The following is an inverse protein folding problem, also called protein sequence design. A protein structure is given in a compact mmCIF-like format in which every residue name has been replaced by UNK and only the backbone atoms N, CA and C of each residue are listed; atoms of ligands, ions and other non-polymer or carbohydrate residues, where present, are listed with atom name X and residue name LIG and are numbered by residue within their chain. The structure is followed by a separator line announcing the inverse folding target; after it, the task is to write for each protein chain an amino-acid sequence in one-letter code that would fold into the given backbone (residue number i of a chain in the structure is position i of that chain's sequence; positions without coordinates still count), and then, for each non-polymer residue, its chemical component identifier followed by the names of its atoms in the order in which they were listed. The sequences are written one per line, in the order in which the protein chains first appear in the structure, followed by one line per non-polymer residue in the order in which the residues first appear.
data_IF_536107109402
#
_entry.id   IF_536107109402
#
_cell.length_a   1.000
_cell.length_b   1.000
_cell.length_c   1.000
_cell.angle_alpha   90.00
_cell.angle_beta   90.00
_cell.angle_gamma   90.00
#
_symmetry.space_group_name_H-M   'P 1'
#
loop_
_entity.id
_entity.type
_entity.pdbx_description
1 polymer ?
#
# COMPACT_ATOMS: atom_id res chain seq x y z
N UNK A 1 -32.40 3.76 5.07
CA UNK A 1 -32.24 5.38 5.62
C UNK A 1 -30.76 6.18 5.55
N UNK A 2 -30.16 5.91 4.45
CA UNK A 2 -28.86 6.49 4.35
C UNK A 2 -28.71 7.59 3.62
N UNK A 3 -29.89 7.52 1.93
CA UNK A 3 -30.06 8.12 1.02
C UNK A 3 -30.76 9.81 1.13
N UNK A 4 -30.67 10.38 2.76
CA UNK A 4 -31.10 11.12 3.40
C UNK A 4 -29.95 12.32 3.67
N UNK A 5 -28.78 11.91 3.86
CA UNK A 5 -27.65 12.45 4.75
C UNK A 5 -26.80 13.70 3.19
N UNK A 6 -26.44 14.77 3.57
CA UNK A 6 -25.67 15.54 2.19
C UNK A 6 -24.60 14.83 2.62
N UNK A 7 -24.23 15.06 1.24
CA UNK A 7 -22.58 13.68 0.68
C UNK A 7 -21.71 14.55 2.02
N UNK A 8 -21.51 15.74 2.42
CA UNK A 8 -21.05 16.68 3.36
C UNK A 8 -21.00 16.49 4.71
N UNK A 9 -21.57 15.47 4.65
CA UNK A 9 -21.69 15.34 6.39
C UNK A 9 -21.16 13.49 6.56
N UNK A 10 -20.79 12.51 5.17
CA UNK A 10 -20.74 11.37 5.14
C UNK A 10 -19.45 11.11 5.45
N UNK A 11 -18.49 12.35 5.06
CA UNK A 11 -17.19 11.84 5.36
C UNK A 11 -17.31 12.53 6.91
N UNK A 12 -18.20 13.10 7.87
CA UNK A 12 -17.61 13.38 9.27
C UNK A 12 -18.34 12.33 10.12
N UNK A 13 -19.36 11.40 9.09
CA UNK A 13 -20.09 10.33 10.24
C UNK A 13 -18.94 9.32 9.94
N UNK A 14 -18.19 9.06 8.99
CA UNK A 14 -17.25 7.96 8.72
C UNK A 14 -15.82 7.92 9.83
N UNK A 15 -15.83 9.27 9.79
CA UNK A 15 -14.46 9.96 10.98
C UNK A 15 -15.03 9.68 12.39
N UNK A 16 -16.38 9.90 12.33
CA UNK A 16 -16.81 9.80 13.60
C UNK A 16 -17.26 7.64 13.91
N UNK A 17 -17.93 7.38 12.75
CA UNK A 17 -17.69 5.58 12.72
C UNK A 17 -16.59 4.98 13.37
N UNK A 18 -15.48 5.53 12.63
CA UNK A 18 -14.00 5.01 13.26
C UNK A 18 -13.69 5.39 14.52
N UNK A 19 -13.98 6.56 14.94
CA UNK A 19 -13.41 6.85 16.62
C UNK A 19 -14.48 6.35 17.23
N UNK A 20 -15.55 5.57 17.34
CA UNK A 20 -16.41 4.94 18.13
C UNK A 20 -15.82 3.11 17.74
N UNK A 21 -15.10 3.28 16.99
CA UNK A 21 -14.14 1.79 16.35
C UNK A 21 -15.26 0.96 15.49
N UNK A 22 -16.35 1.21 15.01
CA UNK A 22 -17.00 0.61 14.00
C UNK A 22 -16.15 0.87 12.36
N UNK A 23 -15.11 -0.08 12.41
CA UNK A 23 -14.25 0.64 11.11
C UNK A 23 -15.04 0.02 10.03
N UNK A 24 -15.38 -0.93 10.16
CA UNK A 24 -15.87 -2.09 9.25
C UNK A 24 -17.58 -0.98 8.32
N UNK A 25 -18.23 -0.54 9.25
CA UNK A 25 -19.39 0.44 8.62
C UNK A 25 -18.57 1.87 8.68
N UNK A 26 -17.58 2.05 8.82
CA UNK A 26 -16.59 3.37 8.67
C UNK A 26 -16.13 3.49 7.26
N UNK A 27 -15.36 2.09 7.42
CA UNK A 27 -15.00 2.11 5.27
C UNK A 27 -16.30 1.98 4.36
N UNK A 28 -17.12 1.39 4.10
CA UNK A 28 -18.03 1.23 3.66
C UNK A 28 -18.68 2.50 3.29
N UNK A 29 -18.63 3.52 4.26
CA UNK A 29 -19.72 4.99 4.70
C UNK A 29 -18.17 5.55 3.84
N UNK A 30 -17.23 5.70 4.01
CA UNK A 30 -16.33 6.64 3.64
C UNK A 30 -16.60 6.58 2.16
N UNK A 31 -15.98 7.87 1.33
CA UNK A 31 -16.01 8.02 0.40
C UNK A 31 -14.66 8.83 -0.41
N UNK A 32 -14.00 9.00 1.15
CA UNK A 32 -12.76 9.80 0.78
C UNK A 32 -11.55 8.80 0.92
N UNK A 33 -10.71 8.59 -0.53
CA UNK A 33 -9.77 7.27 -0.74
C UNK A 33 -8.76 7.30 0.37
N UNK A 34 -8.53 8.27 0.95
CA UNK A 34 -7.09 8.25 1.56
C UNK A 34 -7.77 7.80 3.15
N UNK A 35 -8.94 8.09 3.57
CA UNK A 35 -9.68 7.78 4.92
C UNK A 35 -9.50 6.06 4.63
N UNK A 36 -10.35 6.23 3.57
CA UNK A 36 -10.39 4.07 3.36
C UNK A 36 -9.25 3.75 3.00
N UNK A 37 -7.81 3.93 2.62
CA UNK A 37 -7.14 3.25 2.78
C UNK A 37 -6.58 3.25 3.88
N UNK A 38 -6.59 3.96 5.32
CA UNK A 38 -6.01 4.14 6.13
C UNK A 38 -7.40 2.87 6.87
N UNK A 39 -8.22 2.62 6.64
CA UNK A 39 -9.33 1.96 6.99
C UNK A 39 -8.99 0.61 6.58
N UNK A 40 -9.08 0.23 5.16
CA UNK A 40 -8.69 -1.36 4.88
C UNK A 40 -7.47 -1.67 5.52
N UNK A 41 -6.41 -0.55 5.57
CA UNK A 41 -4.76 -1.21 6.17
C UNK A 41 -5.20 -1.70 7.62
N UNK A 42 -6.38 -0.64 8.29
CA UNK A 42 -6.14 -1.13 9.79
C UNK A 42 -7.46 -2.29 9.78
N UNK A 43 -8.11 -3.11 8.61
CA UNK A 43 -8.87 -3.98 8.68
C UNK A 43 -8.30 -5.08 7.64
N UNK A 44 -6.88 -5.04 7.80
CA UNK A 44 -6.06 -6.25 7.05
C UNK A 44 -6.89 -6.45 5.37
N UNK A 45 -7.85 -5.67 5.10
CA UNK A 45 -8.26 -5.51 3.58
C UNK A 45 -6.79 -5.36 2.39
N UNK A 46 -6.19 -6.02 2.71
CA UNK A 46 -4.77 -5.60 1.55
C UNK A 46 -5.14 -5.43 0.13
N UNK A 47 -5.71 -6.40 -0.52
CA UNK A 47 -6.03 -6.12 -1.62
C UNK A 47 -6.97 -4.70 -2.23
N UNK A 48 -7.91 -4.23 -1.06
CA UNK A 48 -8.86 -2.93 -1.83
C UNK A 48 -7.61 -1.83 -1.26
N UNK A 49 -6.94 -1.97 -0.09
CA UNK A 49 -5.36 -0.90 -0.02
C UNK A 49 -5.20 -0.66 -1.41
N UNK A 50 -4.12 -1.70 -2.05
CA UNK A 50 -3.63 -1.63 -3.04
C UNK A 50 -4.09 -0.86 -4.54
N UNK A 51 -5.47 -1.62 -4.44
CA UNK A 51 -6.19 -1.12 -5.93
C UNK A 51 -6.24 0.55 -5.22
N UNK A 52 -6.65 1.02 -4.06
CA UNK A 52 -6.89 2.67 -3.55
C UNK A 52 -5.25 3.37 -3.79
N UNK A 53 -3.99 2.60 -3.78
CA UNK A 53 -2.85 3.05 -3.45
C UNK A 53 -2.62 3.18 -5.27
N UNK A 54 -3.52 2.35 -6.15
CA UNK A 54 -2.89 2.38 -7.47
C UNK A 54 -3.78 3.67 -8.56
N UNK A 55 -4.40 3.94 -7.44
CA UNK A 55 -4.76 5.49 -7.79
C UNK A 55 -4.45 6.80 -8.00
N UNK A 56 -3.68 6.74 -7.23
CA UNK A 56 -2.48 8.20 -6.71
C UNK A 56 -1.40 7.28 -6.94
N UNK A 57 -0.98 6.76 -8.26
CA UNK A 57 0.35 6.08 -8.02
C UNK A 57 1.95 7.34 -7.93
N UNK A 58 1.59 8.47 -8.55
CA UNK A 58 2.49 9.04 -7.38
C UNK A 58 3.04 9.31 -6.00
N UNK A 59 2.10 8.73 -5.71
CA UNK A 59 2.34 8.46 -4.14
C UNK A 59 2.68 7.48 -3.57
N UNK A 60 4.24 7.11 -3.81
CA UNK A 60 4.75 5.54 -3.67
C UNK A 60 5.00 5.35 -2.12
N UNK A 61 4.38 6.26 -1.48
CA UNK A 61 4.23 6.29 0.45
C UNK A 61 3.46 4.99 0.77
N UNK A 62 2.11 4.91 -0.29
CA UNK A 62 1.19 4.34 -0.21
C UNK A 62 1.13 2.89 -0.38
N UNK A 63 1.61 2.89 -1.69
CA UNK A 63 2.19 1.03 -2.08
C UNK A 63 3.13 0.76 -1.30
N UNK A 64 4.26 1.68 -0.93
CA UNK A 64 5.44 1.16 0.02
C UNK A 64 4.51 0.28 1.68
N UNK A 65 4.13 1.19 1.95
CA UNK A 65 2.96 1.00 2.94
C UNK A 65 2.27 -0.52 2.59
N UNK A 66 1.66 -0.75 1.68
CA UNK A 66 0.84 -1.63 1.07
C UNK A 66 1.79 -2.74 1.06
N UNK A 67 3.31 -3.23 0.53
CA UNK A 67 4.01 -4.07 0.68
C UNK A 67 4.59 -4.25 1.53
N UNK A 68 4.94 -3.35 3.09
CA UNK A 68 5.02 -4.07 4.20
C UNK A 68 4.14 -4.37 4.63
N UNK A 69 2.83 -4.34 5.04
CA UNK A 69 1.72 -4.95 5.57
C UNK A 69 1.83 -6.60 4.72
N UNK A 70 1.87 -6.35 2.99
CA UNK A 70 1.95 -7.43 2.35
C UNK A 70 2.70 -8.81 3.25
N UNK A 71 3.95 -8.05 3.51
CA UNK A 71 5.70 -8.83 3.48
C UNK A 71 5.29 -9.13 5.23
N UNK A 72 4.57 -8.48 6.08
CA UNK A 72 4.03 -9.25 7.67
C UNK A 72 3.14 -10.13 7.64
N UNK A 73 2.37 -10.24 6.36
CA UNK A 73 1.24 -11.65 5.61
C UNK A 73 1.76 -12.40 5.54
N UNK A 74 2.84 -12.22 5.05
CA UNK A 74 3.78 -13.65 4.17
C UNK A 74 3.31 -13.78 2.55
N UNK A 75 2.48 -12.50 1.76
CA UNK A 75 2.29 -12.11 0.63
C UNK A 75 3.71 -11.92 0.07
N UNK A 76 4.59 -12.08 -0.19
CA UNK A 76 5.84 -12.16 -1.21
C UNK A 76 5.70 -11.40 -2.62
N UNK A 77 4.89 -11.93 -2.68
CA UNK A 77 4.40 -11.79 -4.43
C UNK A 77 3.32 -10.18 -4.80
N UNK A 78 2.32 -9.85 -3.50
CA UNK A 78 2.33 -9.05 -3.65
C UNK A 78 2.99 -7.78 -3.20
N UNK A 79 4.21 -7.89 -1.80
CA UNK A 79 4.98 -7.24 -1.25
C UNK A 79 5.72 -6.69 -2.66
N UNK A 80 6.43 -7.77 -3.41
CA UNK A 80 7.01 -7.65 -4.56
C UNK A 80 6.89 -6.82 -5.82
N UNK A 81 5.78 -6.88 -6.45
CA UNK A 81 4.95 -5.73 -6.80
C UNK A 81 4.60 -4.75 -6.58
N UNK A 82 4.72 -4.71 -4.92
CA UNK A 82 4.19 -2.83 -4.42
C UNK A 82 5.49 -2.10 -4.37
N UNK A 83 6.71 -3.10 -4.45
CA UNK A 83 7.74 -2.60 -3.96
C UNK A 83 8.95 -1.98 -5.61
N UNK A 84 8.34 -2.82 -6.38
CA UNK A 84 8.66 -2.47 -8.18
C UNK A 84 7.93 -1.13 -8.50
N UNK A 85 6.97 -0.89 -7.44
CA UNK A 85 5.67 0.27 -8.12
C UNK A 85 6.54 1.60 -6.98
N UNK A 86 6.84 1.64 -6.37
CA UNK A 86 7.17 2.15 -5.51
C UNK A 86 9.21 2.58 -5.04
N UNK A 87 9.81 1.93 -6.68
CA UNK A 87 11.14 1.99 -6.15
C UNK A 87 11.57 1.73 -5.20
N UNK A 88 10.94 1.08 -4.11
CA UNK A 88 11.76 0.37 -3.39
C UNK A 88 12.88 -0.50 -3.27
N UNK A 89 13.74 -0.41 -3.56
CA UNK A 89 14.77 -1.65 -4.32
C UNK A 89 15.98 -2.16 -2.85
N UNK A 90 15.59 -0.62 -1.41
CA UNK A 90 16.14 -1.79 -0.39
C UNK A 90 15.17 -3.24 0.05
N UNK A 91 13.83 -2.72 0.15
CA UNK A 91 12.80 -4.12 0.18
C UNK A 91 13.16 -5.08 -0.46
N UNK A 92 13.34 -4.80 -2.09
CA UNK A 92 13.03 -6.40 -2.90
C UNK A 92 14.70 -6.65 -2.84
N UNK A 93 15.89 -5.66 -2.58
CA UNK A 93 17.24 -6.63 -2.54
C UNK A 93 16.92 -7.53 -0.71
N UNK A 94 16.44 -7.27 0.01
CA UNK A 94 15.81 -8.09 1.18
C UNK A 94 15.61 -9.27 0.80
N UNK A 95 14.17 -8.82 0.20
CA UNK A 95 13.42 -9.80 -0.41
C UNK A 95 14.44 -11.24 -1.33
N UNK A 96 15.00 -10.78 -2.55
CA UNK A 96 15.69 -11.04 -3.08
C UNK A 96 16.93 -11.80 -2.76
N UNK A 97 17.66 -11.58 -1.46
CA UNK A 97 18.77 -11.57 -0.63
C UNK A 97 18.22 -13.11 -0.26
N UNK A 98 16.98 -12.95 0.93
CA UNK A 98 16.82 -14.10 1.76
C UNK A 98 16.13 -14.94 0.75
N UNK A 99 15.85 -14.77 -0.25
CA UNK A 99 15.21 -16.22 -1.24
C UNK A 99 16.38 -16.71 -2.08
N UNK A 100 17.41 -16.24 -2.00
CA UNK A 100 18.36 -16.36 -2.79
C UNK A 100 18.38 -16.25 -4.71
N UNK A 101 17.55 -15.47 -5.13
CA UNK A 101 17.10 -14.90 -6.25
C UNK A 101 18.08 -14.24 -6.90
N UNK A 102 19.16 -14.46 -8.00
CA UNK A 102 20.54 -13.90 -8.27
C UNK A 102 19.44 -12.95 -9.36
N UNK A 103 18.71 -13.56 -10.43
CA UNK A 103 18.29 -12.67 -11.70
C UNK A 103 17.52 -11.73 -10.99
N UNK A 104 16.82 -11.65 -9.90
CA UNK A 104 15.95 -10.65 -9.32
C UNK A 104 16.87 -9.44 -8.50
N UNK A 105 18.13 -9.63 -8.25
CA UNK A 105 18.99 -9.39 -7.66
C UNK A 105 19.96 -8.42 -8.98
N UNK A 106 20.09 -8.75 -9.98
CA UNK A 106 20.69 -8.49 -11.11
C UNK A 106 19.94 -7.29 -12.07
N UNK A 107 18.67 -7.65 -11.77
CA UNK A 107 17.59 -6.89 -12.01
C UNK A 107 17.09 -5.46 -11.75
N UNK A 108 17.07 -5.51 -10.11
CA UNK A 108 17.29 -4.00 -9.68
C UNK A 108 18.32 -3.69 -9.40
N UNK A 109 19.81 -4.23 -9.30
CA UNK A 109 20.91 -3.58 -9.44
C UNK A 109 21.00 -2.41 -10.58
N UNK A 110 20.39 -3.37 -12.37
CA UNK A 110 20.06 -2.30 -13.25
C UNK A 110 19.45 -1.06 -13.05
N UNK A 111 17.92 -1.65 -12.77
CA UNK A 111 17.38 -0.48 -12.22
C UNK A 111 17.56 0.63 -11.47
N UNK A 112 18.57 0.28 -10.39
CA UNK A 112 18.94 1.29 -9.87
C UNK A 112 19.87 2.21 -10.34
N UNK A 113 21.20 1.19 -10.84
CA UNK A 113 21.44 2.10 -11.48
C UNK A 113 21.09 3.48 -12.71
N UNK A 114 20.22 2.84 -13.12
CA UNK A 114 19.22 3.63 -13.80
C UNK A 114 18.93 5.14 -13.50
N UNK A 115 18.64 4.53 -12.03
CA UNK A 115 17.93 5.50 -11.19
C UNK A 115 19.36 6.30 -10.46
N UNK A 116 20.45 6.11 -10.48
CA UNK A 116 21.41 6.51 -9.56
C UNK A 116 21.58 6.05 -8.28
N UNK A 117 20.94 5.04 -7.89
CA UNK A 117 21.34 4.73 -6.59
C UNK A 117 22.41 3.96 -6.33
N UNK A 118 22.90 4.22 -6.44
CA UNK A 118 24.93 3.43 -6.41
C UNK A 118 24.64 2.58 -4.88
N UNK A 119 24.33 3.14 -3.98
CA UNK A 119 24.47 2.16 -2.93
C UNK A 119 23.49 0.89 -2.53
N UNK A 120 22.92 0.40 -4.34
CA UNK A 120 22.01 -0.70 -4.06
C UNK A 120 22.59 -1.28 -5.24
N UNK A 121 23.22 -1.13 -6.21
CA UNK A 121 23.79 -1.41 -7.79
C UNK A 121 24.74 -1.95 -7.77
N UNK A 122 24.78 -2.79 -6.45
CA UNK A 122 26.09 -3.38 -6.52
C UNK A 122 26.34 -5.31 -6.63
#
# INVERSE_FOLDING_TARGET
AINQVPETHIGKIAKFLDSMNFKEIAYHVSVDDEHKFDLAINLGRIDDAYQIGLKDPSNYEKLRKVGDISLKSGDINLAEQCYLKSSDYNSLMLIYSSIGDAEGLENIANLALKEKHYNIAF
#
